data_IF_919803667553
#
_entry.id   IF_919803667553
#
_cell.length_a   1.000
_cell.length_b   1.000
_cell.length_c   1.000
_cell.angle_alpha   90.00
_cell.angle_beta   90.00
_cell.angle_gamma   90.00
#
_symmetry.space_group_name_H-M   'P 1'
#
loop_
_entity.id
_entity.type
_entity.pdbx_description
1 polymer ?
#
# COMPACT_ATOMS: atom_id res chain seq x y z
N UNK A 1 10.28 -18.29 13.72
CA UNK A 1 8.74 -17.64 13.46
C UNK A 1 8.61 -16.24 13.97
N UNK A 2 8.28 -15.33 13.13
CA UNK A 2 7.70 -14.22 13.25
C UNK A 2 6.45 -13.70 14.08
N UNK A 3 6.42 -13.51 15.18
CA UNK A 3 5.26 -13.60 15.71
C UNK A 3 4.46 -12.35 14.99
N UNK A 4 3.41 -12.65 14.83
CA UNK A 4 2.23 -11.58 14.49
C UNK A 4 2.26 -10.08 15.37
N UNK A 5 1.98 -8.95 15.17
CA UNK A 5 1.85 -8.14 15.99
C UNK A 5 0.61 -7.38 15.82
N UNK A 6 -0.08 -6.42 16.77
CA UNK A 6 -1.09 -5.73 17.00
C UNK A 6 -1.66 -4.59 17.49
N UNK A 7 -1.88 -3.74 17.18
CA UNK A 7 -1.92 -2.19 17.54
C UNK A 7 -3.82 -1.97 17.57
N UNK A 8 -4.22 -0.96 18.44
CA UNK A 8 -5.53 -0.99 18.62
C UNK A 8 -5.71 0.93 19.33
N UNK A 9 -6.69 1.19 18.00
CA UNK A 9 -7.02 2.55 18.25
C UNK A 9 -8.68 2.75 18.20
N UNK A 10 -9.53 3.70 18.73
CA UNK A 10 -11.00 3.76 18.67
C UNK A 10 -12.21 2.94 17.89
N UNK A 11 -11.60 1.44 18.49
CA UNK A 11 -12.28 0.72 18.39
C UNK A 11 -12.01 0.14 16.58
N UNK A 12 -10.46 0.13 16.53
CA UNK A 12 -10.07 -0.66 15.28
C UNK A 12 -8.69 -1.02 15.62
N UNK A 13 -8.35 -2.16 14.77
CA UNK A 13 -7.15 -3.07 15.16
C UNK A 13 -6.33 -3.01 14.13
N UNK A 14 -5.39 -3.00 13.73
CA UNK A 14 -4.44 -3.04 12.68
C UNK A 14 -3.47 -4.23 13.56
N UNK A 15 -3.44 -5.48 11.96
CA UNK A 15 -2.54 -6.75 12.61
C UNK A 15 -1.55 -6.83 11.54
N UNK A 16 -0.55 -7.80 11.64
CA UNK A 16 0.25 -8.40 10.54
C UNK A 16 0.01 -9.71 10.72
N UNK A 17 -1.09 -10.51 11.06
CA UNK A 17 -1.41 -11.64 11.28
C UNK A 17 -1.81 -12.22 9.88
N UNK A 18 -1.29 -12.68 9.10
CA UNK A 18 -1.76 -12.77 7.59
C UNK A 18 -2.97 -13.99 7.60
N UNK A 19 -3.09 -15.07 8.81
CA UNK A 19 -4.14 -15.77 9.46
C UNK A 19 -5.40 -14.87 9.54
N UNK A 20 -5.83 -13.66 9.53
CA UNK A 20 -6.89 -12.86 9.65
C UNK A 20 -7.08 -12.11 8.21
N UNK A 21 -6.06 -11.83 7.10
CA UNK A 21 -6.31 -11.48 6.07
C UNK A 21 -7.67 -12.17 5.33
N UNK A 22 -8.42 -11.38 4.62
CA UNK A 22 -9.63 -11.84 3.86
C UNK A 22 -9.39 -11.54 2.26
N UNK A 23 -8.68 -12.50 2.20
CA UNK A 23 -8.07 -12.55 0.84
C UNK A 23 -9.27 -12.04 -0.11
N UNK A 24 -10.29 -12.91 -0.17
CA UNK A 24 -11.01 -12.35 -1.51
C UNK A 24 -11.66 -10.91 -1.26
N UNK A 25 -11.76 -10.21 0.11
CA UNK A 25 -11.91 -8.73 -0.14
C UNK A 25 -10.61 -7.98 -0.69
N UNK A 26 -9.64 -8.78 -0.58
CA UNK A 26 -8.44 -7.84 -1.47
C UNK A 26 -8.39 -7.86 -2.24
N UNK A 27 -8.84 -8.74 -2.80
CA UNK A 27 -8.96 -9.24 -4.33
C UNK A 27 -9.77 -8.37 -4.81
N UNK A 28 -10.99 -8.56 -4.34
CA UNK A 28 -12.24 -7.96 -5.40
C UNK A 28 -11.87 -5.96 -4.81
N UNK A 29 -11.19 -5.48 -3.92
CA UNK A 29 -10.76 -4.54 -4.15
C UNK A 29 -9.99 -4.33 -5.10
N UNK A 30 -8.56 -4.07 -5.21
CA UNK A 30 -8.07 -4.56 -5.72
C UNK A 30 -8.00 -4.93 -6.91
N UNK A 31 -8.59 -5.83 -7.61
CA UNK A 31 -8.71 -5.61 -9.20
C UNK A 31 -10.28 -4.88 -9.57
N UNK A 32 -10.77 -4.68 -8.66
CA UNK A 32 -12.21 -4.00 -9.04
C UNK A 32 -12.69 -2.81 -9.01
N UNK A 33 -11.67 -2.58 -7.86
CA UNK A 33 -12.01 -0.37 -7.38
C UNK A 33 -10.63 0.17 -7.31
N UNK A 34 -9.16 -0.53 -7.20
CA UNK A 34 -8.02 0.44 -7.32
C UNK A 34 -7.46 0.40 -8.83
N UNK A 35 -6.99 1.49 -8.95
CA UNK A 35 -6.63 2.01 -10.70
C UNK A 35 -5.68 1.35 -10.34
N UNK A 36 -4.60 1.06 -9.83
CA UNK A 36 -3.22 0.21 -10.08
C UNK A 36 -3.08 -1.21 -9.75
N UNK A 37 -3.94 -1.38 -9.86
CA UNK A 37 -4.22 -3.08 -9.77
C UNK A 37 -5.55 -3.58 -10.87
N UNK A 38 -5.94 -2.66 -11.59
CA UNK A 38 -6.85 -2.99 -12.26
C UNK A 38 -6.89 -4.62 -12.81
N UNK A 39 -7.72 -6.02 -12.68
CA UNK A 39 -7.48 -6.82 -12.96
C UNK A 39 -6.71 -8.12 -12.59
N UNK A 40 -5.84 -7.51 -11.90
CA UNK A 40 -5.36 -8.06 -10.80
C UNK A 40 -5.68 -9.61 -10.37
N UNK A 41 -5.22 -11.08 -10.62
CA UNK A 41 -5.98 -12.38 -10.44
C UNK A 41 -5.76 -12.29 -8.94
N UNK A 42 -6.70 -13.13 -8.19
CA UNK A 42 -6.79 -13.81 -6.93
C UNK A 42 -4.64 -14.59 -6.26
N UNK A 43 -5.02 -15.27 -7.50
CA UNK A 43 -3.42 -16.09 -7.59
C UNK A 43 -2.63 -14.99 -7.49
N UNK A 44 -2.23 -14.28 -8.25
CA UNK A 44 -1.01 -12.95 -7.75
C UNK A 44 -1.16 -12.25 -6.58
N UNK A 45 -2.55 -11.79 -6.20
CA UNK A 45 -2.95 -11.43 -4.87
C UNK A 45 -2.06 -12.21 -4.04
N UNK A 46 -2.55 -13.22 -3.58
CA UNK A 46 -2.56 -14.42 -2.44
C UNK A 46 -0.58 -14.31 -2.59
N UNK A 47 0.19 -14.67 -3.90
CA UNK A 47 1.13 -14.55 -3.54
C UNK A 47 2.16 -13.19 -3.11
N UNK A 48 1.65 -12.15 -3.67
CA UNK A 48 1.87 -10.75 -3.29
C UNK A 48 1.94 -10.63 -1.79
N UNK A 49 0.95 -11.52 -1.24
CA UNK A 49 0.99 -10.94 0.39
C UNK A 49 1.60 -11.88 1.01
N UNK A 50 1.72 -13.31 0.86
CA UNK A 50 2.91 -14.26 0.77
C UNK A 50 4.30 -13.53 1.10
N UNK A 51 4.70 -12.75 0.14
CA UNK A 51 5.96 -12.28 0.04
C UNK A 51 6.19 -11.00 0.43
N UNK A 52 5.43 -10.34 1.25
CA UNK A 52 5.88 -9.43 1.73
C UNK A 52 5.37 -9.12 3.37
N UNK A 53 5.25 -8.20 3.80
CA UNK A 53 4.62 -7.63 5.57
C UNK A 53 3.66 -7.24 4.93
N UNK A 54 1.80 -7.90 5.82
CA UNK A 54 1.03 -7.35 4.84
C UNK A 54 0.35 -6.78 6.71
N UNK A 55 -0.25 -5.60 6.14
CA UNK A 55 -0.66 -4.73 7.24
C UNK A 55 -2.80 -4.77 6.59
N UNK A 56 -3.42 -5.36 7.77
CA UNK A 56 -4.82 -5.43 8.13
C UNK A 56 -5.48 -4.57 8.84
N UNK A 57 -6.22 -3.80 8.66
CA UNK A 57 -7.13 -3.26 9.69
C UNK A 57 -8.51 -3.89 9.64
N UNK A 58 -9.10 -3.92 10.73
CA UNK A 58 -10.17 -4.80 11.08
C UNK A 58 -11.10 -4.22 12.03
N UNK A 59 -12.34 -3.78 12.00
CA UNK A 59 -13.59 -3.81 12.98
C UNK A 59 -13.62 -4.55 13.17
N UNK A 60 -13.93 -5.00 14.51
CA UNK A 60 -14.51 -6.63 14.94
C UNK A 60 -13.88 -7.27 14.31
N UNK A 61 -14.70 -8.48 13.80
CA UNK A 61 -14.26 -9.63 12.77
C UNK A 61 -13.83 -9.06 11.67
N UNK A 62 -14.43 -7.95 10.92
CA UNK A 62 -14.52 -7.88 9.67
C UNK A 62 -13.26 -6.41 9.35
N UNK A 63 -12.50 -7.14 7.83
CA UNK A 63 -11.55 -6.49 7.68
C UNK A 63 -12.07 -5.12 6.58
N UNK A 64 -11.26 -3.79 6.76
CA UNK A 64 -11.49 -2.69 6.63
C UNK A 64 -10.84 -2.06 5.81
N UNK A 65 -9.53 -2.52 5.91
CA UNK A 65 -8.18 -1.87 5.24
C UNK A 65 -7.37 -2.72 4.96
N UNK A 66 -6.07 -2.65 4.21
CA UNK A 66 -5.16 -3.09 3.96
C UNK A 66 -4.06 -2.24 3.51
N UNK A 67 -2.32 -2.77 3.33
CA UNK A 67 -1.46 -2.28 2.80
C UNK A 67 -0.27 -3.93 3.01
N UNK A 68 0.65 -3.61 2.36
CA UNK A 68 1.65 -4.51 2.76
C UNK A 68 2.72 -3.36 2.08
N UNK A 69 4.12 -4.34 2.44
CA UNK A 69 5.40 -3.77 2.18
C UNK A 69 6.04 -4.86 1.67
N UNK A 70 6.53 -4.31 0.58
CA UNK A 70 7.65 -5.19 0.36
C UNK A 70 8.85 -4.61 0.11
N UNK A 71 9.09 -5.62 0.83
CA UNK A 71 11.19 -5.26 1.52
C UNK A 71 11.92 -6.33 1.95
N UNK A 72 13.34 -6.25 1.48
CA UNK A 72 14.52 -7.25 2.09
C UNK A 72 14.92 -7.35 3.25
N UNK A 73 14.52 -6.07 4.45
CA UNK A 73 14.25 -6.32 5.77
C UNK A 73 15.94 -5.64 5.80
N UNK A 74 16.33 -4.60 5.34
CA UNK A 74 17.72 -4.61 5.14
C UNK A 74 17.99 -2.95 4.75
N UNK A 75 17.71 -3.10 2.99
CA UNK A 75 17.95 -1.75 2.49
C UNK A 75 16.78 -1.19 2.05
N UNK A 76 15.67 -1.86 2.08
CA UNK A 76 14.29 -1.17 1.08
C UNK A 76 12.90 -1.25 1.33
N UNK A 77 12.09 -0.66 1.39
CA UNK A 77 10.91 -0.41 1.16
C UNK A 77 10.27 0.20 0.31
N UNK A 78 8.29 -0.74 -0.31
CA UNK A 78 8.20 -0.15 -1.24
C UNK A 78 6.58 -0.60 -0.50
N UNK A 79 5.94 0.66 -0.26
CA UNK A 79 4.51 0.73 0.34
C UNK A 79 3.60 0.74 -1.19
N UNK A 80 3.09 -0.64 -0.63
CA UNK A 80 2.22 -1.00 -1.92
C UNK A 80 0.67 -1.58 -1.24
N UNK A 81 -0.24 -1.57 -2.74
CA UNK A 81 -1.74 -1.95 -1.83
C UNK A 81 -2.32 -1.32 -1.07
N UNK A 82 -2.21 -0.03 -0.52
CA UNK A 82 -2.81 0.70 0.81
C UNK A 82 -4.11 1.05 0.15
N UNK A 83 -5.03 0.78 0.87
CA UNK A 83 -6.69 1.29 1.06
C UNK A 83 -7.31 1.15 2.24
N UNK A 84 -8.43 1.74 2.18
CA UNK A 84 -9.41 1.74 3.24
C UNK A 84 -10.76 1.60 2.78
N UNK A 85 -11.39 0.80 2.91
CA UNK A 85 -12.72 0.82 2.59
C UNK A 85 -13.79 1.98 2.67
N UNK A 86 -14.88 2.68 1.59
CA UNK A 86 -15.51 3.63 1.58
C UNK A 86 -16.46 3.88 2.92
N UNK A 87 -16.85 2.84 3.70
CA UNK A 87 -17.31 3.42 4.39
C UNK A 87 -16.66 3.53 6.13
N UNK A 88 -15.52 3.15 6.01
CA UNK A 88 -14.50 3.48 6.68
C UNK A 88 -13.29 4.45 6.77
N UNK A 89 -13.58 5.52 5.40
CA UNK A 89 -12.98 6.90 5.37
C UNK A 89 -13.43 7.68 6.02
N UNK A 90 -12.55 8.73 6.18
CA UNK A 90 -12.74 10.21 6.54
C UNK A 90 -12.50 9.91 8.36
N UNK A 91 -11.22 8.45 8.64
CA UNK A 91 -11.62 8.04 10.14
C UNK A 91 -10.02 8.69 10.75
N UNK A 92 -9.17 8.56 9.56
CA UNK A 92 -8.08 9.02 9.79
C UNK A 92 -6.86 7.40 9.84
N UNK A 93 -8.00 6.76 9.29
CA UNK A 93 -6.95 5.05 9.26
C UNK A 93 -6.22 4.67 8.16
N UNK A 94 -6.04 5.41 7.28
CA UNK A 94 -4.49 5.14 6.57
C UNK A 94 -3.53 6.34 6.89
N UNK A 95 -3.49 7.53 8.06
CA UNK A 95 -3.29 7.97 9.23
C UNK A 95 -2.08 7.33 9.91
N UNK A 96 -3.26 6.66 10.66
CA UNK A 96 -2.55 5.63 11.66
C UNK A 96 -1.53 4.66 11.06
N UNK A 97 -2.45 3.67 9.85
CA UNK A 97 -1.80 2.47 8.70
C UNK A 97 -0.57 2.78 9.04
N UNK A 98 0.09 4.21 8.04
CA UNK A 98 1.28 4.23 8.15
C UNK A 98 2.06 5.02 9.14
N UNK A 99 1.28 5.41 10.43
CA UNK A 99 2.13 5.36 11.41
C UNK A 99 2.93 4.46 12.22
N UNK A 100 1.67 3.39 11.71
CA UNK A 100 2.31 1.97 12.80
C UNK A 100 3.35 1.17 11.74
N UNK A 101 2.90 1.72 10.70
CA UNK A 101 4.22 1.15 9.01
C UNK A 101 5.68 1.77 9.42
N UNK A 102 5.71 2.87 9.56
CA UNK A 102 6.74 3.47 9.58
C UNK A 102 7.47 3.06 11.00
N UNK A 103 6.46 2.95 12.39
CA UNK A 103 7.38 2.40 13.68
C UNK A 103 7.69 1.49 13.73
N UNK A 104 7.46 0.35 12.92
CA UNK A 104 7.14 -1.34 13.21
C UNK A 104 8.84 -1.63 12.75
N UNK A 105 9.25 -2.27 14.20
CA UNK A 105 10.52 -2.49 14.63
C UNK A 105 11.49 -3.25 13.62
N UNK A 106 11.10 -4.12 12.78
CA UNK A 106 11.45 -4.78 11.58
C UNK A 106 11.47 -3.93 10.40
N UNK A 107 11.02 -2.72 10.57
CA UNK A 107 10.94 -1.84 9.17
C UNK A 107 12.01 -0.67 9.57
N UNK A 108 13.22 -0.68 9.73
CA UNK A 108 14.04 0.42 10.44
C UNK A 108 15.27 0.21 9.82
N UNK A 109 16.20 1.26 9.46
CA UNK A 109 17.27 1.66 9.26
C UNK A 109 17.46 1.43 7.35
N UNK A 110 16.18 1.42 6.56
CA UNK A 110 16.39 1.66 5.74
C UNK A 110 16.92 2.58 4.60
N UNK A 111 18.09 2.55 3.68
CA UNK A 111 18.49 3.34 2.89
C UNK A 111 17.09 4.54 1.94
N UNK A 112 16.02 3.45 1.98
CA UNK A 112 14.74 4.16 1.01
C UNK A 112 14.30 3.77 1.48
N UNK A 113 12.92 4.42 1.40
CA UNK A 113 11.62 3.90 1.56
C UNK A 113 10.50 4.74 -0.09
N UNK A 114 9.75 3.79 -0.99
CA UNK A 114 9.31 4.09 -1.96
C UNK A 114 7.80 3.79 -2.19
N UNK A 115 7.41 4.80 -2.73
CA UNK A 115 5.88 4.57 -3.26
C UNK A 115 5.45 5.35 -4.11
N UNK A 116 4.06 4.95 -5.11
CA UNK A 116 3.34 5.38 -6.32
C UNK A 116 2.24 5.86 -5.63
N UNK A 117 1.92 6.99 -6.29
CA UNK A 117 0.42 6.82 -5.87
C UNK A 117 -0.04 8.50 -7.02
N UNK A 118 -1.45 8.48 -6.62
CA UNK A 118 -1.83 9.24 -7.74
C UNK A 118 -2.54 10.54 -7.44
N UNK A 119 -3.13 10.19 -6.23
CA UNK A 119 -3.70 11.61 -5.53
C UNK A 119 -3.37 11.90 -3.87
N UNK A 120 -2.50 10.81 -3.08
CA UNK A 120 -2.48 10.37 -1.91
C UNK A 120 -1.43 11.37 -1.55
N UNK A 121 -0.62 12.10 -2.47
CA UNK A 121 0.75 12.42 -1.54
C UNK A 121 0.82 13.82 -0.28
N UNK A 122 -0.09 14.53 -0.03
CA UNK A 122 -0.37 14.79 1.11
C UNK A 122 -0.38 14.28 2.35
N UNK A 123 -0.74 12.74 2.22
CA UNK A 123 -0.68 11.96 2.93
C UNK A 123 0.88 11.44 3.59
N UNK A 124 1.93 11.31 2.36
CA UNK A 124 2.72 10.57 2.51
C UNK A 124 3.55 11.44 2.96
N UNK A 125 3.54 12.97 2.40
CA UNK A 125 4.48 14.05 2.83
C UNK A 125 4.60 14.14 4.50
N UNK A 126 3.33 13.78 5.26
CA UNK A 126 3.35 13.94 6.97
C UNK A 126 4.28 12.87 7.53
N UNK A 127 5.00 11.81 6.51
CA UNK A 127 5.94 10.62 6.95
C UNK A 127 6.94 10.80 6.23
N UNK A 128 7.08 12.27 5.47
CA UNK A 128 8.70 12.46 5.16
C UNK A 128 8.82 12.16 3.75
N UNK A 129 7.94 11.02 2.82
CA UNK A 129 8.14 10.44 1.63
C UNK A 129 7.95 12.37 1.11
N UNK A 130 9.13 12.41 0.02
CA UNK A 130 9.26 13.74 -1.21
C UNK A 130 9.07 12.84 -2.44
N UNK A 131 9.28 13.87 -3.48
CA UNK A 131 9.06 13.80 -4.55
C UNK A 131 10.74 12.87 -5.09
N UNK A 132 10.62 12.27 -5.75
CA UNK A 132 12.19 11.29 -6.04
C UNK A 132 13.36 12.58 -6.39
N UNK A 133 13.99 12.00 -5.06
CA UNK A 133 15.36 13.60 -5.33
C UNK A 133 15.95 13.56 -6.88
N UNK A 134 16.06 12.25 -7.72
CA UNK A 134 16.59 12.23 -8.92
C UNK A 134 16.03 11.17 -9.71
N UNK A 135 14.45 11.49 -10.15
CA UNK A 135 13.78 11.12 -11.08
C UNK A 135 14.30 10.46 -12.39
N UNK A 136 15.66 11.54 -13.02
CA UNK A 136 15.82 10.83 -14.18
C UNK A 136 16.79 9.60 -13.78
N UNK A 137 17.05 8.94 -12.52
CA UNK A 137 17.90 8.39 -12.44
C UNK A 137 16.88 6.93 -12.25
N UNK A 138 15.87 6.81 -12.17
CA UNK A 138 14.41 5.85 -12.15
C UNK A 138 14.16 5.30 -13.74
N UNK A 139 14.03 4.21 -13.24
CA UNK A 139 13.15 3.44 -14.98
C UNK A 139 12.14 2.30 -14.51
N UNK A 140 11.37 1.93 -15.27
CA UNK A 140 10.24 1.40 -15.23
C UNK A 140 10.60 0.12 -16.91
N UNK A 141 9.85 -1.34 -15.96
CA UNK A 141 9.64 -2.14 -17.20
C UNK A 141 8.51 -2.57 -16.88
N UNK A 142 7.46 -2.08 -17.79
CA UNK A 142 5.98 -2.42 -17.75
C UNK A 142 5.93 -3.66 -18.34
N UNK A 143 5.08 -4.40 -17.79
CA UNK A 143 4.34 -5.69 -18.88
C UNK A 143 3.75 -5.20 -19.92
N UNK A 144 3.67 -5.42 -21.16
CA UNK A 144 3.37 -4.50 -22.25
C UNK A 144 2.01 -5.48 -22.21
N UNK A 145 1.47 -6.08 -21.26
CA UNK A 145 -0.14 -7.08 -21.28
C UNK A 145 -0.70 -6.62 -20.14
N UNK A 146 -0.14 -5.69 -19.24
CA UNK A 146 -0.77 -5.52 -17.91
C UNK A 146 -1.82 -4.76 -18.48
N UNK A 147 -3.12 -5.19 -17.97
CA UNK A 147 -4.20 -4.32 -17.57
C UNK A 147 -4.21 -3.42 -16.86
N UNK A 148 -4.66 -2.43 -17.47
CA UNK A 148 -4.41 -0.96 -16.98
C UNK A 148 -5.90 -0.30 -16.65
N UNK A 149 -6.36 0.29 -15.87
CA UNK A 149 -6.88 1.37 -15.58
C UNK A 149 -6.55 2.27 -16.90
N UNK A 150 -7.51 2.84 -17.91
CA UNK A 150 -7.16 3.92 -18.98
C UNK A 150 -6.74 5.09 -18.66
N UNK A 151 -6.83 5.48 -17.01
CA UNK A 151 -5.94 6.62 -16.42
C UNK A 151 -4.67 6.24 -15.67
N UNK A 152 -4.20 5.14 -15.63
CA UNK A 152 -2.81 5.34 -15.36
C UNK A 152 -1.88 5.20 -15.81
N UNK A 153 -1.64 5.76 -17.06
CA UNK A 153 -0.57 5.92 -17.84
C UNK A 153 -0.72 7.73 -18.38
N UNK A 154 -1.99 8.30 -17.88
CA UNK A 154 -2.47 9.53 -18.39
C UNK A 154 -1.71 10.24 -17.65
N UNK A 155 -0.78 11.13 -18.31
CA UNK A 155 -0.09 12.50 -17.72
C UNK A 155 -1.40 13.12 -16.67
N UNK A 156 -1.36 13.50 -15.47
CA UNK A 156 -2.63 14.08 -14.74
C UNK A 156 -2.40 15.70 -15.24
N UNK A 157 -3.46 16.75 -15.25
CA UNK A 157 -3.66 17.73 -15.92
C UNK A 157 -2.61 18.59 -15.38
N UNK A 158 -1.65 18.37 -14.21
CA UNK A 158 -0.65 19.01 -13.71
C UNK A 158 0.70 18.61 -14.38
N UNK A 159 0.32 17.37 -15.16
CA UNK A 159 2.30 17.17 -15.46
C UNK A 159 2.33 17.54 -17.03
N UNK A 160 1.11 18.19 -18.04
CA UNK A 160 1.35 18.84 -18.81
C UNK A 160 1.45 20.16 -18.85
N UNK A 161 2.05 20.73 -18.03
CA UNK A 161 2.37 21.97 -17.79
C UNK A 161 3.69 22.32 -17.64
N UNK A 162 4.51 21.60 -17.49
CA UNK A 162 6.33 21.26 -17.13
C UNK A 162 6.68 21.29 -18.26
N UNK A 163 6.40 22.52 -19.38
CA UNK A 163 7.85 22.50 -20.59
C UNK A 163 8.98 23.26 -19.79
#
# INVERSE_FOLDING_TARGET
MSMSESWEKDGYLISTDRSRLNIELIHDYLSNAAYWAAGRSREVVATSIENSLPFGIYKGAEQVGFARIVTDYATFAWVADVFVLPEHRGRGLSKWLMEVIIAHPRLQGFRRWVLSTKDAHSLYERFGFIKLHRPERWMERPDPNMQESPDYWRPTDSEEQID
#
